data_IF_521027214637
#
_entry.id   IF_521027214637
#
_cell.length_a   1.000
_cell.length_b   1.000
_cell.length_c   1.000
_cell.angle_alpha   90.00
_cell.angle_beta   90.00
_cell.angle_gamma   90.00
#
_symmetry.space_group_name_H-M   'P 1'
#
loop_
_entity.id
_entity.type
_entity.pdbx_description
1 polymer ?
#
# COMPACT_ATOMS: atom_id res chain seq x y z
N UNK A 1 15.90 13.05 24.23
CA UNK A 1 16.44 11.57 23.91
C UNK A 1 15.32 10.85 23.01
N UNK A 2 15.48 11.36 21.97
CA UNK A 2 14.35 11.20 20.71
C UNK A 2 14.20 9.89 20.19
N UNK A 3 13.70 9.19 20.59
CA UNK A 3 13.16 7.80 19.84
C UNK A 3 12.55 7.82 18.69
N UNK A 4 13.15 8.45 17.41
CA UNK A 4 12.23 8.27 15.55
C UNK A 4 12.79 6.88 15.29
N UNK A 5 11.95 5.82 15.79
CA UNK A 5 11.97 4.62 14.78
C UNK A 5 11.60 4.61 13.57
N UNK A 6 12.86 4.14 13.17
CA UNK A 6 12.50 4.48 11.70
C UNK A 6 12.29 2.88 11.41
N UNK A 7 11.35 2.88 10.92
CA UNK A 7 10.16 1.71 10.98
C UNK A 7 10.42 1.19 9.33
N UNK A 8 11.13 0.35 8.88
CA UNK A 8 11.83 0.28 7.86
C UNK A 8 10.77 -0.55 7.26
N UNK A 9 10.80 -0.25 6.31
CA UNK A 9 9.75 0.02 4.46
C UNK A 9 10.08 -1.89 4.50
N UNK A 10 8.61 -3.03 4.75
CA UNK A 10 8.38 -4.20 4.56
C UNK A 10 8.43 -4.34 3.20
N UNK A 11 9.32 -5.74 2.67
CA UNK A 11 9.27 -5.78 1.35
C UNK A 11 7.71 -6.00 0.87
N UNK A 12 7.62 -5.37 0.06
CA UNK A 12 6.26 -5.62 -0.78
C UNK A 12 5.77 -7.27 -1.01
N UNK A 13 6.44 -7.96 -0.98
CA UNK A 13 6.06 -9.71 -0.51
C UNK A 13 5.33 -9.99 0.65
N UNK A 14 6.12 -9.56 1.65
CA UNK A 14 5.85 -9.52 3.38
C UNK A 14 4.04 -8.39 3.51
N UNK A 15 4.18 -7.53 2.75
CA UNK A 15 2.96 -7.32 2.74
C UNK A 15 1.91 -7.45 1.86
N UNK A 16 2.07 -8.28 0.71
CA UNK A 16 0.95 -8.92 0.40
C UNK A 16 0.80 -10.32 0.68
N UNK A 17 1.65 -11.02 1.61
CA UNK A 17 1.40 -11.96 2.38
C UNK A 17 0.56 -11.89 3.83
N UNK A 18 0.69 -10.43 3.85
CA UNK A 18 0.18 -10.04 5.25
C UNK A 18 -1.26 -9.67 5.27
N UNK A 19 -1.22 -9.38 3.70
CA UNK A 19 -2.86 -8.44 3.12
C UNK A 19 -3.78 -10.01 2.66
N UNK A 20 -3.04 -10.97 2.14
CA UNK A 20 -3.72 -11.94 1.43
C UNK A 20 -4.23 -12.56 3.08
N UNK A 21 -3.61 -12.75 4.09
CA UNK A 21 -4.21 -13.27 5.31
C UNK A 21 -5.29 -12.30 6.18
N UNK A 22 -4.89 -11.15 5.79
CA UNK A 22 -5.83 -10.11 6.37
C UNK A 22 -7.55 -10.01 5.86
N UNK A 23 -7.23 -9.77 4.41
CA UNK A 23 -8.69 -9.23 3.26
C UNK A 23 -9.44 -10.14 3.46
N UNK A 24 -9.33 -11.52 3.54
CA UNK A 24 -10.68 -12.63 4.10
C UNK A 24 -10.68 -12.83 5.38
N UNK A 25 -9.95 -12.22 6.75
CA UNK A 25 -10.96 -12.27 8.13
C UNK A 25 -11.42 -10.76 8.17
N UNK A 26 -11.27 -9.57 7.46
CA UNK A 26 -11.91 -8.38 7.03
C UNK A 26 -13.64 -8.79 6.32
N UNK A 27 -13.31 -9.58 4.93
CA UNK A 27 -14.26 -9.71 4.42
C UNK A 27 -15.66 -10.57 4.96
N UNK A 28 -14.96 -11.69 5.66
CA UNK A 28 -15.63 -12.68 6.67
C UNK A 28 -16.70 -11.96 7.45
N UNK A 29 -15.83 -11.34 8.25
CA UNK A 29 -16.67 -10.30 9.23
C UNK A 29 -17.94 -9.40 8.98
N UNK A 30 -17.32 -8.37 7.68
CA UNK A 30 -18.35 -7.97 7.21
C UNK A 30 -19.56 -8.65 6.70
N UNK A 31 -19.30 -9.58 5.58
CA UNK A 31 -20.61 -10.55 5.74
C UNK A 31 -21.13 -11.14 6.47
N UNK A 32 -20.39 -11.84 7.74
CA UNK A 32 -21.72 -11.84 8.75
C UNK A 32 -22.11 -11.20 9.55
N UNK A 33 -21.43 -10.06 9.39
CA UNK A 33 -22.37 -8.14 10.01
C UNK A 33 -23.83 -8.40 9.07
N UNK A 34 -23.22 -8.27 7.63
CA UNK A 34 -24.28 -7.84 7.06
C UNK A 34 -25.54 -9.27 7.25
N UNK A 35 -25.30 -10.49 6.98
CA UNK A 35 -25.94 -11.51 7.53
C UNK A 35 -26.97 -11.15 8.44
N UNK A 36 -26.19 -10.62 9.70
CA UNK A 36 -26.87 -10.78 10.92
C UNK A 36 -27.96 -9.26 11.59
N UNK A 37 -27.62 -8.64 10.64
CA UNK A 37 -28.39 -7.48 10.01
C UNK A 37 -29.80 -7.84 9.42
N UNK A 38 -29.61 -8.50 8.61
CA UNK A 38 -31.09 -9.45 7.75
C UNK A 38 -31.49 -8.32 6.72
N UNK A 39 -32.74 -8.18 6.48
CA UNK A 39 -33.16 -7.70 5.80
C UNK A 39 -33.39 -6.35 6.13
N UNK A 40 -33.80 -5.79 7.06
CA UNK A 40 -34.04 -4.58 7.27
C UNK A 40 -32.62 -3.74 8.00
N UNK A 41 -31.49 -3.40 7.65
CA UNK A 41 -30.13 -2.97 8.41
C UNK A 41 -31.12 -1.52 9.40
N UNK A 42 -30.36 -1.39 10.37
CA UNK A 42 -30.78 0.11 11.58
C UNK A 42 -29.95 0.52 11.04
N UNK A 43 -30.19 1.90 11.42
CA UNK A 43 -29.84 3.19 10.98
C UNK A 43 -28.15 3.28 11.68
N UNK A 44 -27.75 2.80 12.75
CA UNK A 44 -26.10 2.57 13.09
C UNK A 44 -26.07 1.28 12.09
N UNK A 45 -25.93 0.10 11.42
CA UNK A 45 -25.61 -0.88 10.36
C UNK A 45 -25.40 0.23 9.23
N UNK A 46 -26.07 0.88 8.73
CA UNK A 46 -26.70 1.89 7.65
C UNK A 46 -24.97 2.66 7.22
N UNK A 47 -24.74 3.53 8.30
CA UNK A 47 -23.98 4.75 8.92
C UNK A 47 -22.63 3.34 8.85
N UNK A 48 -22.77 2.18 9.04
CA UNK A 48 -21.08 1.71 9.51
C UNK A 48 -20.92 1.68 7.92
N UNK A 49 -22.00 0.13 7.22
CA UNK A 49 -21.79 0.34 5.55
C UNK A 49 -21.60 1.25 4.64
N UNK A 50 -21.61 2.99 4.44
CA UNK A 50 -21.11 3.70 4.56
C UNK A 50 -19.94 3.97 5.21
N UNK A 51 -19.67 4.32 6.21
CA UNK A 51 -18.10 4.26 6.76
C UNK A 51 -17.24 2.94 6.21
N UNK A 52 -17.93 2.14 5.63
CA UNK A 52 -16.86 0.85 5.66
C UNK A 52 -16.24 1.26 3.95
N UNK A 53 -17.40 1.55 3.18
CA UNK A 53 -17.71 1.82 1.19
C UNK A 53 -16.67 3.32 1.77
N UNK A 54 -16.49 4.20 2.25
CA UNK A 54 -15.79 5.29 2.10
C UNK A 54 -14.14 4.94 2.63
N UNK A 55 -13.92 4.15 3.19
CA UNK A 55 -12.91 3.83 4.00
C UNK A 55 -12.19 2.76 2.80
N UNK A 56 -12.31 2.49 2.00
CA UNK A 56 -12.07 1.65 0.32
C UNK A 56 -11.22 2.61 -0.49
N UNK A 57 -12.86 3.75 -0.38
CA UNK A 57 -12.21 4.72 -1.21
C UNK A 57 -11.04 5.48 -0.95
N UNK A 58 -10.65 6.04 0.45
CA UNK A 58 -10.19 6.67 0.91
C UNK A 58 -8.83 6.09 0.76
N UNK A 59 -8.66 4.28 0.79
CA UNK A 59 -7.26 3.62 1.08
C UNK A 59 -7.08 3.73 -0.72
N UNK A 60 -7.81 3.33 -1.44
CA UNK A 60 -7.27 3.75 -2.85
C UNK A 60 -6.77 4.85 -2.89
N UNK A 61 -7.16 6.20 -3.15
CA UNK A 61 -6.88 7.52 -2.76
C UNK A 61 -5.61 7.81 -2.07
N UNK A 62 -5.22 7.04 -1.20
CA UNK A 62 -3.86 6.97 -0.49
C UNK A 62 -2.92 6.40 -1.20
N UNK A 63 -3.61 5.12 -1.43
CA UNK A 63 -2.77 3.94 -2.52
C UNK A 63 -1.90 5.03 -3.79
N UNK A 64 -3.10 5.38 -4.01
CA UNK A 64 -2.65 6.09 -5.73
C UNK A 64 -1.83 7.78 -5.44
N UNK A 65 -1.77 7.78 -4.43
CA UNK A 65 -1.18 9.46 -4.31
C UNK A 65 0.27 8.67 -3.98
N UNK A 66 0.41 7.45 -3.16
CA UNK A 66 1.69 7.52 -2.80
C UNK A 66 2.63 6.59 -3.75
N UNK A 67 1.41 6.38 -4.73
CA UNK A 67 2.36 5.34 -5.84
C UNK A 67 2.43 6.48 -7.11
N UNK A 68 1.98 7.56 -7.36
CA UNK A 68 2.16 8.69 -8.27
C UNK A 68 3.54 9.84 -7.70
N UNK A 69 3.59 9.76 -6.11
CA UNK A 69 4.56 10.31 -5.82
C UNK A 69 5.89 9.76 -5.62
N UNK A 70 6.11 8.36 -5.45
CA UNK A 70 7.09 7.77 -6.17
C UNK A 70 7.45 7.46 -7.46
N UNK A 71 6.54 7.38 -8.39
CA UNK A 71 6.76 7.41 -10.02
C UNK A 71 7.14 8.95 -10.48
N UNK A 72 7.00 9.70 -9.55
CA UNK A 72 7.84 11.28 -9.63
C UNK A 72 8.75 11.11 -9.38
N UNK A 73 9.17 10.51 -8.09
CA UNK A 73 10.60 10.07 -7.61
C UNK A 73 11.93 9.81 -8.40
N UNK A 74 11.23 8.44 -9.07
CA UNK A 74 11.60 7.63 -10.03
C UNK A 74 12.30 8.06 -11.21
N UNK A 75 11.32 8.81 -11.63
CA UNK A 75 11.58 9.96 -12.70
C UNK A 75 12.65 10.61 -12.98
N UNK A 76 12.73 11.32 -11.83
CA UNK A 76 13.43 12.59 -11.43
C UNK A 76 14.91 11.70 -11.36
N UNK A 77 14.79 11.07 -10.86
CA UNK A 77 16.02 10.17 -10.26
C UNK A 77 16.85 9.38 -11.91
N UNK A 78 16.04 8.84 -12.96
CA UNK A 78 16.35 8.74 -14.35
C UNK A 78 16.93 9.99 -14.97
N UNK A 79 16.05 10.96 -15.60
CA UNK A 79 16.21 12.01 -15.55
C UNK A 79 17.45 12.65 -15.08
N UNK A 80 17.97 12.80 -13.52
CA UNK A 80 18.96 13.03 -12.83
C UNK A 80 20.31 12.30 -13.89
N UNK A 81 20.22 10.87 -13.50
CA UNK A 81 21.40 9.83 -14.28
C UNK A 81 21.53 9.74 -15.66
N UNK A 82 20.83 10.03 -16.25
CA UNK A 82 20.80 10.55 -17.87
C UNK A 82 21.50 11.53 -18.04
N UNK A 83 20.76 12.94 -17.63
CA UNK A 83 21.72 14.15 -17.25
C UNK A 83 23.38 13.84 -16.61
N UNK A 84 23.35 13.37 -16.21
CA UNK A 84 24.99 12.96 -15.48
C UNK A 84 25.74 11.63 -16.72
N UNK A 85 24.75 11.06 -17.05
CA UNK A 85 25.35 10.26 -18.15
C UNK A 85 25.79 11.46 -19.01
N UNK A 86 25.27 12.11 -19.90
CA UNK A 86 25.26 12.99 -21.08
C UNK A 86 26.77 14.06 -20.20
N UNK A 87 26.38 14.61 -19.37
CA UNK A 87 27.63 15.36 -19.20
C UNK A 87 28.60 15.24 -18.75
N UNK A 88 28.92 13.98 -17.85
CA UNK A 88 30.17 13.54 -17.69
C UNK A 88 30.07 11.75 -17.94
N UNK A 89 30.46 11.44 -19.33
CA UNK A 89 30.29 10.18 -19.73
C UNK A 89 31.56 9.41 -19.14
N UNK A 90 32.53 9.63 -18.40
CA UNK A 90 33.48 8.98 -18.01
C UNK A 90 33.23 8.90 -16.09
N UNK A 91 31.82 9.35 -16.00
CA UNK A 91 31.55 8.85 -14.45
C UNK A 91 30.74 7.85 -14.45
N UNK A 92 31.27 7.02 -15.67
CA UNK A 92 30.56 5.41 -15.46
C UNK A 92 31.92 4.07 -14.92
N UNK A 93 31.94 4.79 -13.90
CA UNK A 93 32.91 3.99 -12.99
C UNK A 93 32.06 2.63 -11.99
N UNK A 94 32.00 1.80 -12.99
CA UNK A 94 31.32 0.40 -12.49
C UNK A 94 30.23 0.29 -13.18
N UNK A 95 30.21 -0.37 -14.01
CA UNK A 95 29.14 -1.55 -14.59
C UNK A 95 27.69 -0.82 -15.14
N UNK A 96 27.73 0.04 -14.82
CA UNK A 96 26.16 1.06 -15.07
C UNK A 96 25.69 0.98 -16.02
N UNK A 97 25.46 -0.22 -17.15
CA UNK A 97 24.45 -0.85 -17.97
C UNK A 97 23.48 -1.54 -17.24
N UNK A 98 23.29 -1.37 -15.96
CA UNK A 98 22.18 -2.35 -15.45
C UNK A 98 21.10 -1.83 -16.94
N UNK A 99 20.99 -2.89 -17.16
CA UNK A 99 19.85 -3.20 -17.91
C UNK A 99 18.77 -2.43 -17.59
N UNK A 100 18.19 -1.43 -19.11
CA UNK A 100 17.23 -0.61 -18.25
C UNK A 100 15.80 -1.29 -17.84
N UNK A 101 15.63 -2.63 -18.60
CA UNK A 101 14.83 -3.42 -17.58
C UNK A 101 14.61 -3.57 -16.22
N UNK A 102 15.93 -3.93 -15.61
CA UNK A 102 16.52 -4.39 -14.25
C UNK A 102 16.00 -2.85 -13.76
N UNK A 103 16.38 -1.58 -13.98
CA UNK A 103 16.09 -0.73 -13.34
C UNK A 103 14.28 0.17 -13.35
N UNK A 104 13.89 -0.34 -14.90
CA UNK A 104 12.23 -0.78 -14.52
C UNK A 104 12.12 -1.37 -13.99
N UNK A 105 12.21 -2.73 -13.55
CA UNK A 105 11.74 -3.64 -12.95
C UNK A 105 11.59 -3.23 -11.25
N UNK A 106 13.05 -2.56 -10.64
CA UNK A 106 13.38 -1.79 -9.46
C UNK A 106 12.48 -0.81 -9.35
N UNK A 107 11.73 -0.01 -10.10
CA UNK A 107 11.09 1.09 -10.37
C UNK A 107 9.43 0.65 -10.00
N UNK A 108 9.38 -0.18 -10.60
CA UNK A 108 7.97 -0.82 -10.55
C UNK A 108 7.83 -1.34 -9.22
N UNK A 109 8.67 -2.38 -8.38
CA UNK A 109 8.20 -2.91 -7.45
C UNK A 109 8.05 -1.85 -6.43
N UNK A 110 9.32 -0.98 -6.40
CA UNK A 110 8.97 0.32 -5.54
C UNK A 110 8.03 0.92 -5.53
N UNK A 111 7.25 1.49 -6.93
CA UNK A 111 5.92 2.08 -7.05
C UNK A 111 4.97 1.30 -6.59
N UNK A 112 4.84 -0.13 -6.82
CA UNK A 112 3.70 -1.23 -5.76
C UNK A 112 3.91 -0.88 -4.25
N UNK A 113 5.53 -1.33 -4.12
CA UNK A 113 5.22 -1.23 -2.83
C UNK A 113 5.10 0.00 -2.29
N UNK A 114 4.84 1.62 -2.68
CA UNK A 114 4.26 2.12 -2.31
C UNK A 114 2.70 2.62 -2.17
N UNK A 115 2.39 1.91 -3.39
CA UNK A 115 1.02 1.76 -3.27
C UNK A 115 0.04 0.58 -2.68
N UNK A 116 0.89 -0.08 -2.09
CA UNK A 116 0.04 -1.17 -1.47
C UNK A 116 0.32 -0.96 0.16
N UNK A 117 1.26 -0.21 0.91
CA UNK A 117 1.29 0.25 2.14
C UNK A 117 0.34 0.66 2.83
N UNK A 118 -0.56 1.84 2.01
CA UNK A 118 -1.78 2.49 2.58
C UNK A 118 -2.94 1.26 2.74
N UNK A 119 -2.85 0.38 1.63
CA UNK A 119 -4.35 -1.08 1.69
C UNK A 119 -4.02 -1.69 2.97
N UNK A 120 -2.56 -2.39 2.81
CA UNK A 120 -2.08 -3.22 3.60
C UNK A 120 -2.05 -2.74 5.16
N UNK A 121 -2.07 -1.41 5.49
CA UNK A 121 -1.96 -1.20 6.63
C UNK A 121 -3.35 -0.85 7.73
N UNK A 122 -4.29 -1.01 6.44
CA UNK A 122 -5.65 -0.53 6.82
C UNK A 122 -6.51 -1.80 7.03
N UNK A 123 -6.04 -3.10 6.08
CA UNK A 123 -6.42 -3.99 6.16
C UNK A 123 -5.98 -4.77 7.33
N UNK A 124 -4.59 -4.86 7.79
CA UNK A 124 -3.79 -4.94 9.06
C UNK A 124 -4.80 -4.56 10.29
N UNK A 125 -4.97 -3.22 10.68
CA UNK A 125 -5.50 -2.51 11.41
C UNK A 125 -6.97 -3.13 11.31
N UNK A 126 -7.90 -3.41 10.94
CA UNK A 126 -8.92 -3.96 10.53
C UNK A 126 -8.89 -5.26 11.26
N UNK A 127 -8.84 -6.31 10.81
CA UNK A 127 -8.32 -7.47 11.22
C UNK A 127 -7.98 -7.21 12.58
N UNK A 128 -7.14 -6.55 12.87
CA UNK A 128 -6.75 -6.75 14.41
C UNK A 128 -8.08 -5.89 15.43
N UNK A 129 -8.52 -5.37 14.79
CA UNK A 129 -9.79 -4.92 15.14
C UNK A 129 -10.71 -5.90 15.74
N UNK A 130 -11.30 -6.10 14.07
CA UNK A 130 -11.75 -7.77 14.47
C UNK A 130 -12.01 -8.83 15.34
N UNK A 131 -10.32 -9.14 15.78
CA UNK A 131 -10.08 -10.05 16.46
C UNK A 131 -10.55 -9.67 18.05
N UNK A 132 -10.60 -8.64 18.35
CA UNK A 132 -10.96 -7.97 20.14
C UNK A 132 -12.38 -7.61 19.66
N UNK A 133 -13.10 -7.56 18.61
CA UNK A 133 -14.56 -7.21 18.64
C UNK A 133 -15.43 -8.77 18.87
N UNK A 134 -16.15 -8.75 19.79
CA UNK A 134 -17.10 -9.88 19.54
C UNK A 134 -18.32 -9.34 19.03
N UNK A 135 -18.97 -10.63 17.64
CA UNK A 135 -19.78 -10.50 16.99
C UNK A 135 -21.03 -10.76 17.94
N UNK A 136 -21.36 -9.09 18.12
CA UNK A 136 -22.87 -9.80 19.06
C UNK A 136 -24.06 -10.29 17.78
#
# INVERSE_FOLDING_TARGET
MTTSSRRGSRSLATQTAELALAAPQVVAHRLTRMALAGHTPNARDRKEFQQMGAEKVAAFQESWMAMYLQAWRVQQQMMATAMQSFWMPWSRVGGSSTNALEQWQKATIGILGQGMAPVHRRAVANAKRLNRTKLR
#
